data_IF_078075534058
#
_entry.id   IF_078075534058
#
_cell.length_a   1.000
_cell.length_b   1.000
_cell.length_c   1.000
_cell.angle_alpha   90.00
_cell.angle_beta   90.00
_cell.angle_gamma   90.00
#
_symmetry.space_group_name_H-M   'P 1'
#
loop_
_entity.id
_entity.type
_entity.pdbx_description
1 polymer ?
#
# COMPACT_ATOMS: atom_id res chain seq x y z
N UNK A 1 -25.16 14.09 12.86
CA UNK A 1 -26.31 13.37 12.74
C UNK A 1 -25.57 12.13 13.04
N UNK A 2 -26.45 11.33 13.30
CA UNK A 2 -25.65 10.00 13.79
C UNK A 2 -25.38 8.82 12.63
N UNK A 3 -24.58 8.48 12.51
CA UNK A 3 -23.65 7.46 11.72
C UNK A 3 -23.68 6.58 12.20
N UNK A 4 -25.01 5.73 11.17
CA UNK A 4 -25.57 4.16 12.15
C UNK A 4 -25.05 3.03 10.94
N UNK A 5 -24.13 1.99 11.73
CA UNK A 5 -24.29 0.77 10.47
C UNK A 5 -25.45 0.10 10.83
N UNK A 6 -25.93 -0.62 9.68
CA UNK A 6 -27.11 -1.99 10.02
C UNK A 6 -26.59 -3.17 9.70
N UNK A 7 -25.21 -2.91 9.78
CA UNK A 7 -24.64 -4.38 9.34
C UNK A 7 -23.77 -4.84 10.53
N UNK A 8 -24.52 -6.05 10.69
CA UNK A 8 -23.90 -7.22 11.82
C UNK A 8 -22.25 -7.49 12.14
N UNK A 9 -21.84 -7.44 10.78
CA UNK A 9 -20.02 -7.88 10.88
C UNK A 9 -19.55 -6.58 10.92
N UNK A 10 -19.93 -5.58 10.45
CA UNK A 10 -19.16 -4.00 10.71
C UNK A 10 -19.16 -3.44 11.78
N UNK A 11 -20.71 -3.73 12.52
CA UNK A 11 -21.06 -3.26 13.78
C UNK A 11 -19.65 -4.49 14.86
N UNK A 12 -19.59 -5.62 14.85
CA UNK A 12 -18.33 -6.78 15.38
C UNK A 12 -17.17 -6.09 15.42
N UNK A 13 -16.73 -6.07 14.16
CA UNK A 13 -15.65 -5.33 13.69
C UNK A 13 -14.89 -4.19 14.41
N UNK A 14 -16.26 -3.27 14.30
CA UNK A 14 -15.45 -1.67 15.30
C UNK A 14 -15.63 -2.02 16.60
N UNK A 15 -16.50 -2.89 17.06
CA UNK A 15 -16.14 -3.30 18.39
C UNK A 15 -15.20 -3.77 18.75
N UNK A 16 -14.76 -4.64 18.27
CA UNK A 16 -13.34 -5.54 18.32
C UNK A 16 -12.28 -4.40 18.23
N UNK A 17 -12.00 -3.61 17.25
CA UNK A 17 -11.17 -2.65 17.06
C UNK A 17 -11.11 -1.38 18.53
N UNK A 18 -12.49 -1.46 18.98
CA UNK A 18 -12.35 -0.63 19.74
C UNK A 18 -11.67 -1.12 21.29
N UNK A 19 -12.18 -1.72 21.76
CA UNK A 19 -11.50 -3.12 22.58
C UNK A 19 -10.28 -3.37 22.76
N UNK A 20 -9.79 -3.72 21.29
CA UNK A 20 -8.18 -3.16 20.94
C UNK A 20 -7.33 -1.84 21.37
N UNK A 21 -7.96 -0.80 20.96
CA UNK A 21 -7.62 0.49 21.35
C UNK A 21 -8.06 0.93 22.98
N UNK A 22 -8.96 0.22 23.23
CA UNK A 22 -9.42 0.95 24.15
C UNK A 22 -10.04 1.97 24.73
N UNK A 23 -10.62 2.45 23.41
CA UNK A 23 -11.15 3.95 23.06
C UNK A 23 -13.23 2.97 22.79
N UNK A 24 -13.20 4.32 22.52
CA UNK A 24 -15.31 4.83 22.29
C UNK A 24 -15.05 4.31 21.07
N UNK A 25 -16.35 3.57 20.55
CA UNK A 25 -17.06 3.68 18.97
C UNK A 25 -16.52 4.32 18.15
N UNK A 26 -17.12 5.70 18.71
CA UNK A 26 -17.10 7.01 17.76
C UNK A 26 -15.85 6.99 17.63
N UNK A 27 -15.03 7.27 18.43
CA UNK A 27 -13.22 7.73 18.25
C UNK A 27 -12.88 6.56 17.68
N UNK A 28 -12.58 5.18 17.74
CA UNK A 28 -12.50 4.22 16.73
C UNK A 28 -12.62 4.42 16.06
N UNK A 29 -14.16 4.70 15.34
CA UNK A 29 -14.92 4.85 13.50
C UNK A 29 -13.65 5.99 13.54
N UNK A 30 -14.07 7.16 13.78
CA UNK A 30 -12.88 8.45 13.45
C UNK A 30 -11.92 8.11 12.97
N UNK A 31 -10.87 7.40 14.01
CA UNK A 31 -9.61 7.21 13.51
C UNK A 31 -9.41 6.16 12.27
N UNK A 32 -10.26 4.87 12.43
CA UNK A 32 -10.46 4.22 11.87
C UNK A 32 -10.38 5.14 9.96
N UNK A 33 -11.21 5.42 9.67
CA UNK A 33 -11.71 6.40 8.33
C UNK A 33 -10.59 7.55 8.15
N UNK A 34 -10.26 8.08 9.36
CA UNK A 34 -9.01 9.07 8.94
C UNK A 34 -7.72 8.58 8.34
N UNK A 35 -7.41 7.31 9.21
CA UNK A 35 -6.24 6.49 8.53
C UNK A 35 -6.32 6.07 7.30
N UNK A 36 -7.37 5.54 6.96
CA UNK A 36 -7.73 4.78 5.68
C UNK A 36 -7.24 6.01 4.55
N UNK A 37 -8.29 7.29 4.83
CA UNK A 37 -8.40 8.62 4.09
C UNK A 37 -6.95 8.77 3.35
N UNK A 38 -5.91 8.94 4.54
CA UNK A 38 -4.65 9.41 4.85
C UNK A 38 -3.97 8.16 3.65
N UNK A 39 -4.21 7.29 4.02
CA UNK A 39 -3.29 5.94 3.21
C UNK A 39 -4.04 6.36 1.69
N UNK A 40 -5.61 5.75 1.33
CA UNK A 40 -5.35 6.24 -0.09
C UNK A 40 -4.84 7.52 -1.10
N UNK A 41 -4.83 8.72 -0.02
CA UNK A 41 -4.11 9.85 -0.43
C UNK A 41 -2.91 9.59 -0.60
N UNK A 42 -2.65 8.88 0.54
CA UNK A 42 -0.73 8.74 0.11
C UNK A 42 -0.56 7.77 -0.47
N UNK A 43 -1.79 6.91 -1.46
CA UNK A 43 -1.16 5.71 -2.26
C UNK A 43 -0.46 6.55 -3.44
N UNK A 44 0.76 6.54 -3.60
CA UNK A 44 1.34 7.10 -4.37
C UNK A 44 1.19 6.12 -5.95
N UNK A 45 0.45 6.68 -6.68
CA UNK A 45 0.10 5.44 -7.83
C UNK A 45 1.46 5.05 -8.65
N UNK A 46 0.71 3.26 -9.02
CA UNK A 46 1.99 2.55 -8.89
C UNK A 46 3.39 2.82 -10.42
N UNK A 47 3.16 3.76 -11.01
CA UNK A 47 3.05 4.60 -12.19
C UNK A 47 4.28 5.88 -11.57
N UNK A 48 4.26 6.24 -10.25
CA UNK A 48 4.50 7.31 -9.87
C UNK A 48 5.65 6.53 -9.32
N UNK A 49 5.69 5.24 -8.61
CA UNK A 49 6.59 4.44 -7.71
C UNK A 49 7.79 3.84 -8.89
N UNK A 50 7.33 3.34 -9.97
CA UNK A 50 8.09 3.03 -11.22
C UNK A 50 8.78 3.97 -11.91
N UNK A 51 8.26 5.15 -11.75
CA UNK A 51 9.20 6.48 -12.22
C UNK A 51 10.56 6.63 -11.57
N UNK A 52 9.97 6.92 -9.87
CA UNK A 52 11.45 7.14 -9.28
C UNK A 52 12.58 5.97 -9.56
N UNK A 53 12.14 4.85 -9.60
CA UNK A 53 13.40 3.71 -10.04
C UNK A 53 13.66 3.83 -11.01
N UNK A 54 12.78 4.21 -12.20
CA UNK A 54 13.10 4.48 -13.45
C UNK A 54 14.66 5.77 -13.49
N UNK A 55 13.86 6.82 -13.11
CA UNK A 55 15.03 7.46 -12.61
C UNK A 55 16.08 7.23 -11.79
N UNK A 56 15.89 6.93 -11.04
CA UNK A 56 17.15 6.20 -10.10
C UNK A 56 18.08 5.19 -10.68
N UNK A 57 17.78 4.14 -12.04
CA UNK A 57 18.29 3.95 -12.80
C UNK A 57 19.00 4.32 -13.88
N UNK A 58 18.34 5.54 -14.59
CA UNK A 58 18.79 6.01 -15.57
C UNK A 58 20.36 7.39 -14.83
N UNK A 59 20.02 7.10 -14.02
CA UNK A 59 21.64 8.16 -13.41
C UNK A 59 22.65 7.44 -13.38
N UNK A 60 22.44 6.09 -13.49
CA UNK A 60 23.80 5.35 -13.64
C UNK A 60 24.54 5.59 -15.41
N UNK A 61 25.68 5.65 -15.39
CA UNK A 61 26.10 5.83 -16.78
C UNK A 61 25.72 4.69 -17.71
N UNK A 62 25.27 4.51 -18.53
CA UNK A 62 25.63 3.23 -19.77
C UNK A 62 27.34 2.17 -19.79
N UNK A 63 26.64 1.51 -19.06
CA UNK A 63 28.19 0.74 -18.99
C UNK A 63 28.89 -0.02 -20.30
N UNK A 64 27.68 0.41 -21.67
CA UNK A 64 28.48 0.02 -23.30
C UNK A 64 28.83 -1.28 -23.10
N UNK A 65 28.27 -2.69 -22.29
CA UNK A 65 28.67 -3.74 -22.09
C UNK A 65 27.34 -4.23 -22.74
N UNK A 66 27.53 -5.21 -23.56
CA UNK A 66 26.41 -6.12 -23.94
C UNK A 66 25.81 -7.01 -22.93
N UNK A 67 24.58 -7.21 -22.49
CA UNK A 67 23.98 -7.83 -21.17
C UNK A 67 24.49 -9.38 -21.90
N UNK A 68 25.34 -10.41 -21.47
CA UNK A 68 25.76 -11.73 -21.60
C UNK A 68 23.78 -12.28 -21.86
N UNK A 69 23.63 -12.64 -22.89
CA UNK A 69 22.70 -12.99 -23.17
C UNK A 69 22.90 -14.74 -23.11
N UNK A 70 23.61 -15.38 -23.15
CA UNK A 70 23.97 -16.75 -23.12
C UNK A 70 23.65 -17.04 -21.44
N UNK A 71 24.23 -15.89 -20.17
CA UNK A 71 23.75 -16.21 -18.87
C UNK A 71 22.66 -16.29 -19.03
N UNK A 72 21.75 -14.95 -19.65
CA UNK A 72 20.42 -14.86 -19.32
C UNK A 72 19.52 -16.02 -19.35
N UNK A 73 19.66 -16.85 -20.76
CA UNK A 73 19.11 -17.71 -21.29
C UNK A 73 18.80 -18.97 -20.48
N UNK A 74 20.40 -19.33 -20.13
CA UNK A 74 20.37 -20.54 -19.97
C UNK A 74 19.83 -20.03 -17.92
N UNK A 75 19.15 -19.02 -17.65
CA UNK A 75 18.49 -18.91 -16.33
C UNK A 75 16.88 -19.48 -16.06
N UNK A 76 16.53 -19.06 -17.14
CA UNK A 76 15.41 -19.52 -17.68
C UNK A 76 15.03 -21.35 -18.51
N UNK A 77 16.06 -22.21 -19.02
CA UNK A 77 15.86 -23.24 -19.03
C UNK A 77 15.90 -24.52 -18.30
N UNK A 78 15.67 -24.10 -16.77
CA UNK A 78 15.30 -25.30 -15.60
C UNK A 78 13.80 -24.58 -15.09
#
# INVERSE_FOLDING_TARGET
MAFSVRDKATDAAVRELARLKGKGLTETIREAVEKEIEQARKEVPLIEKIKALQEEVARYPRTGLEADKAFFDSLNDD
#
